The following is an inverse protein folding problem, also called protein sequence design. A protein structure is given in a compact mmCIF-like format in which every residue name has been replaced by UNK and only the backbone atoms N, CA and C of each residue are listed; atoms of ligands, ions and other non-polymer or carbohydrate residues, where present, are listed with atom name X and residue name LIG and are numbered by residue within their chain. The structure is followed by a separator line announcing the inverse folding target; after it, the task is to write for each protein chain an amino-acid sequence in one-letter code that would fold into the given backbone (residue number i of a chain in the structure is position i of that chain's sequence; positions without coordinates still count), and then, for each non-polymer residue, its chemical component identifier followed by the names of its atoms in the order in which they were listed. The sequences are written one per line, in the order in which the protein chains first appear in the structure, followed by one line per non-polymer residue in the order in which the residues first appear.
data_IF_535863410917
#
_entry.id   IF_535863410917
#
_cell.length_a   1.000
_cell.length_b   1.000
_cell.length_c   1.000
_cell.angle_alpha   90.00
_cell.angle_beta   90.00
_cell.angle_gamma   90.00
#
_symmetry.space_group_name_H-M   'P 1'
#
loop_
_entity.id
_entity.type
_entity.pdbx_description
1 polymer ?
#
# COMPACT_ATOMS: atom_id res chain seq x y z
N UNK A 1 -4.67 -2.85 21.17
CA UNK A 1 -5.79 -1.82 20.11
C UNK A 1 -5.94 -0.65 20.40
N UNK A 2 -5.72 0.18 20.24
CA UNK A 2 -4.79 1.69 20.22
C UNK A 2 -5.53 2.73 19.34
N UNK A 3 -6.10 2.34 18.35
CA UNK A 3 -6.66 3.57 17.44
C UNK A 3 -7.95 3.71 17.52
N UNK A 4 -8.80 3.09 18.18
CA UNK A 4 -10.21 3.42 18.61
C UNK A 4 -11.45 2.69 17.36
N UNK A 5 -10.56 2.13 16.26
CA UNK A 5 -11.15 1.10 15.27
C UNK A 5 -11.71 0.05 15.97
N UNK A 6 -12.92 -0.30 15.62
CA UNK A 6 -13.37 -2.06 15.39
C UNK A 6 -12.83 -2.93 14.76
N UNK A 7 -12.33 -3.84 14.99
CA UNK A 7 -11.79 -5.35 13.85
C UNK A 7 -12.97 -5.78 13.48
N UNK A 8 -13.03 -6.17 12.00
CA UNK A 8 -13.81 -6.48 11.14
C UNK A 8 -13.59 -7.70 11.39
N UNK A 9 -14.16 -9.04 12.29
CA UNK A 9 -13.99 -10.21 12.36
C UNK A 9 -14.51 -11.07 10.94
N UNK A 10 -13.83 -11.83 9.95
CA UNK A 10 -13.96 -12.46 8.93
C UNK A 10 -14.11 -14.08 9.05
N UNK A 11 -13.64 -14.34 10.49
CA UNK A 11 -13.79 -15.67 10.95
C UNK A 11 -12.37 -16.38 10.46
N UNK A 12 -11.30 -15.73 9.59
CA UNK A 12 -9.87 -16.12 8.88
C UNK A 12 -9.08 -15.48 9.48
N UNK A 13 -8.11 -16.60 10.42
CA UNK A 13 -6.99 -15.97 11.03
C UNK A 13 -5.39 -15.98 10.48
N UNK A 14 -5.03 -15.34 9.45
CA UNK A 14 -3.59 -15.52 9.01
C UNK A 14 -2.54 -15.58 9.88
N UNK A 15 -1.44 -16.14 9.75
CA UNK A 15 -0.02 -16.33 10.80
C UNK A 15 0.62 -15.23 10.46
N UNK A 16 1.23 -14.29 11.79
CA UNK A 16 2.37 -13.33 11.12
C UNK A 16 3.43 -14.04 10.58
N UNK A 17 4.16 -13.51 9.56
CA UNK A 17 5.51 -13.72 8.89
C UNK A 17 6.05 -13.11 9.56
N UNK A 18 7.84 -13.58 10.06
CA UNK A 18 8.81 -12.54 10.97
C UNK A 18 8.95 -11.14 9.64
N UNK A 19 8.81 -10.95 8.41
CA UNK A 19 8.78 -9.70 8.15
C UNK A 19 7.33 -8.91 8.49
N UNK A 20 6.65 -8.95 9.46
CA UNK A 20 5.27 -8.30 9.66
C UNK A 20 4.11 -8.74 8.69
N UNK A 21 4.38 -9.13 7.26
CA UNK A 21 3.21 -9.54 6.67
C UNK A 21 2.77 -10.73 6.87
N UNK A 22 1.53 -10.88 6.44
CA UNK A 22 0.80 -11.92 6.93
C UNK A 22 0.64 -13.14 6.15
N UNK A 23 0.81 -13.91 6.14
CA UNK A 23 1.09 -15.72 5.84
C UNK A 23 -0.31 -15.60 4.79
N UNK A 24 0.12 -16.66 3.54
CA UNK A 24 -0.39 -17.16 2.88
C UNK A 24 -1.60 -17.75 3.51
N UNK A 25 -3.21 -17.36 3.25
CA UNK A 25 -4.34 -18.13 3.58
C UNK A 25 -4.25 -19.28 2.12
N UNK A 26 -4.77 -20.42 2.63
CA UNK A 26 -5.48 -20.95 1.64
C UNK A 26 -6.19 -20.76 0.62
N UNK A 27 -6.54 -21.21 -0.34
CA UNK A 27 -8.03 -20.87 -1.29
C UNK A 27 -8.98 -20.84 -0.91
N UNK A 28 -9.44 -21.91 -0.54
CA UNK A 28 -10.70 -21.80 0.47
C UNK A 28 -11.05 -20.59 1.44
N UNK A 29 -9.67 -20.21 2.26
CA UNK A 29 -9.72 -19.23 3.59
C UNK A 29 -9.78 -18.17 3.18
N UNK A 30 -9.27 -17.97 2.00
CA UNK A 30 -9.16 -16.63 0.79
C UNK A 30 -10.72 -16.34 0.10
N UNK A 31 -11.22 -17.28 -0.32
CA UNK A 31 -12.60 -16.96 -1.03
C UNK A 31 -13.47 -16.80 0.25
N UNK A 32 -13.34 -17.54 1.57
CA UNK A 32 -14.56 -17.47 2.41
C UNK A 32 -14.19 -16.06 2.88
N UNK A 33 -13.13 -15.42 3.29
CA UNK A 33 -12.68 -14.18 3.69
C UNK A 33 -13.11 -12.72 2.66
N UNK A 34 -13.54 -13.31 1.19
CA UNK A 34 -13.51 -12.38 0.24
C UNK A 34 -15.34 -12.36 0.27
N UNK A 35 -15.50 -13.39 0.50
CA UNK A 35 -16.97 -13.42 -0.08
C UNK A 35 -17.64 -12.38 1.76
N UNK A 36 -17.38 -12.65 2.78
CA UNK A 36 -17.75 -12.05 3.67
C UNK A 36 -17.70 -10.74 3.90
N UNK A 37 -16.45 -10.46 3.05
CA UNK A 37 -15.94 -8.92 2.88
C UNK A 37 -16.82 -8.37 2.04
N UNK A 38 -17.17 -8.95 0.99
CA UNK A 38 -18.27 -8.28 -0.40
C UNK A 38 -19.43 -8.30 0.20
N UNK A 39 -19.75 -8.70 1.66
CA UNK A 39 -21.18 -8.83 1.84
C UNK A 39 -21.12 -7.78 2.86
N UNK A 40 -20.45 -7.75 3.59
CA UNK A 40 -20.05 -6.17 4.34
C UNK A 40 -19.86 -4.80 4.00
N UNK A 41 -18.91 -5.28 2.90
CA UNK A 41 -19.04 -3.60 1.81
C UNK A 41 -20.14 -2.44 2.16
N UNK A 42 -21.44 -3.29 1.64
CA UNK A 42 -22.35 -2.43 1.24
C UNK A 42 -22.96 -1.48 2.77
N UNK A 43 -22.67 -2.12 3.70
CA UNK A 43 -22.49 -1.57 5.18
C UNK A 43 -22.29 -0.04 5.29
N UNK A 44 -20.90 -0.17 4.54
CA UNK A 44 -20.23 1.42 4.72
C UNK A 44 -20.40 2.44 4.00
N UNK A 45 -20.14 3.47 4.31
CA UNK A 45 -20.49 4.77 3.83
C UNK A 45 -19.19 5.11 3.27
N UNK A 46 -18.23 4.83 3.69
CA UNK A 46 -16.80 4.76 2.86
C UNK A 46 -15.48 3.80 3.00
N UNK A 47 -15.42 3.88 2.12
CA UNK A 47 -14.07 2.15 2.45
C UNK A 47 -12.41 2.89 1.44
N UNK A 48 -11.62 2.51 2.41
CA UNK A 48 -9.89 2.64 2.43
C UNK A 48 -9.67 1.55 1.90
N UNK A 49 -9.01 1.13 0.68
CA UNK A 49 -8.31 0.19 0.56
C UNK A 49 -6.46 -0.12 0.75
N UNK A 50 -6.16 -0.38 0.88
CA UNK A 50 -4.60 -0.62 1.40
C UNK A 50 -3.44 -1.50 0.79
N UNK A 51 -4.08 -2.50 0.52
CA UNK A 51 -3.84 -4.09 0.28
C UNK A 51 -2.87 -3.78 -1.12
N UNK A 52 -1.38 -4.12 -0.75
CA UNK A 52 -0.33 -3.79 -1.67
C UNK A 52 0.83 -4.73 -1.19
N UNK A 53 0.85 -5.72 -2.23
CA UNK A 53 2.28 -6.30 -2.21
C UNK A 53 3.69 -5.35 -2.85
N UNK A 54 4.62 -5.50 -2.34
CA UNK A 54 5.26 -5.06 -3.56
C UNK A 54 6.59 -6.14 -4.64
N UNK A 55 5.41 -5.43 -5.85
CA UNK A 55 6.27 -6.74 -7.14
C UNK A 55 4.74 -7.29 -7.74
N UNK A 56 3.99 -7.36 -6.96
CA UNK A 56 2.59 -7.98 -6.96
C UNK A 56 1.36 -7.64 -7.74
N UNK A 57 0.66 -7.08 -8.54
CA UNK A 57 -0.66 -6.76 -8.55
C UNK A 57 -1.58 -6.90 -7.25
N UNK A 58 -2.10 -5.97 -7.50
CA UNK A 58 -3.10 -5.80 -6.22
C UNK A 58 -4.18 -6.90 -5.97
N UNK A 59 -4.40 -7.61 -4.70
CA UNK A 59 -5.76 -8.03 -5.37
C UNK A 59 -6.83 -7.62 -5.15
N UNK A 60 -7.86 -8.26 -5.81
CA UNK A 60 -9.39 -7.55 -5.78
C UNK A 60 -10.32 -8.28 -4.46
N UNK A 61 -10.55 -7.10 -3.85
CA UNK A 61 -10.49 -7.43 -2.65
C UNK A 61 -11.98 -6.91 -2.60
N UNK A 62 -12.46 -6.06 -3.37
CA UNK A 62 -13.91 -5.30 -3.40
C UNK A 62 -14.59 -5.58 -4.57
N UNK A 63 -15.03 -6.98 -5.21
CA UNK A 63 -15.78 -6.84 -6.41
C UNK A 63 -16.95 -6.05 -7.26
N UNK A 64 -17.24 -5.45 -8.17
CA UNK A 64 -17.89 -4.75 -8.82
C UNK A 64 -19.31 -5.13 -8.17
N UNK A 65 -19.99 -6.37 -8.19
CA UNK A 65 -20.85 -6.31 -7.65
C UNK A 65 -21.44 -6.30 -6.12
N UNK A 66 -20.54 -6.03 -5.24
CA UNK A 66 -20.78 -5.07 -4.04
C UNK A 66 -20.76 -3.61 -3.97
N UNK A 67 -19.67 -3.16 -5.13
CA UNK A 67 -19.65 -1.85 -5.08
C UNK A 67 -21.11 -1.32 -5.68
N UNK A 68 -21.86 -2.14 -6.39
CA UNK A 68 -23.25 -1.98 -7.09
C UNK A 68 -24.38 -2.18 -5.93
N UNK A 69 -24.11 -2.56 -4.95
CA UNK A 69 -24.90 -2.40 -3.76
C UNK A 69 -24.80 -1.65 -2.41
N UNK A 70 -23.59 -0.87 -2.51
CA UNK A 70 -23.56 -0.29 -1.42
C UNK A 70 -24.17 1.32 -1.88
N UNK A 71 -24.94 1.85 -0.67
CA UNK A 71 -25.96 3.13 -0.84
C UNK A 71 -24.86 4.05 -1.64
N UNK A 72 -26.24 4.83 -2.65
CA UNK A 72 -25.97 5.84 -3.42
C UNK A 72 -24.79 6.42 -2.67
N UNK A 73 -23.90 7.64 -2.95
CA UNK A 73 -22.61 8.52 -2.38
C UNK A 73 -22.04 8.04 -1.90
N UNK A 74 -22.03 7.04 -1.93
CA UNK A 74 -20.76 6.28 -0.62
C UNK A 74 -19.74 6.23 -1.52
N UNK A 75 -18.42 6.17 -0.98
CA UNK A 75 -17.12 6.54 -1.65
C UNK A 75 -16.14 5.11 -1.57
N UNK A 76 -15.17 5.03 -2.40
CA UNK A 76 -13.99 4.41 -2.11
C UNK A 76 -12.76 4.97 -2.37
N UNK A 77 -12.07 4.99 -1.88
CA UNK A 77 -10.44 5.43 -1.28
C UNK A 77 -9.98 4.30 -1.94
N UNK A 78 -8.74 4.14 -3.40
CA UNK A 78 -7.91 2.78 -3.59
C UNK A 78 -6.84 3.39 -3.84
N UNK A 79 -5.51 3.21 -2.62
CA UNK A 79 -4.42 3.45 -2.44
C UNK A 79 -3.26 2.89 -2.95
N UNK A 80 -3.88 1.44 -3.61
CA UNK A 80 -3.18 0.52 -4.42
C UNK A 80 -3.47 0.61 -5.95
N UNK A 81 -4.29 1.55 -6.16
CA UNK A 81 -4.02 2.00 -7.81
C UNK A 81 -3.48 1.67 -8.81
N UNK A 82 -2.46 2.34 -8.26
CA UNK A 82 -0.89 2.35 -9.13
C UNK A 82 -0.63 0.55 -9.34
N UNK A 83 -0.85 -0.43 -8.46
CA UNK A 83 -0.93 -1.63 -8.93
C UNK A 83 -2.04 -2.47 -9.25
N UNK A 84 -3.01 -1.80 -10.15
CA UNK A 84 -4.36 -2.17 -10.58
C UNK A 84 -5.16 -1.81 -9.67
N UNK A 85 -5.34 -1.34 -8.79
CA UNK A 85 -6.59 -1.25 -7.30
C UNK A 85 -6.84 -2.42 -6.50
N UNK A 86 -7.60 -2.32 -5.25
CA UNK A 86 -8.13 -3.13 -4.87
C UNK A 86 -10.17 -3.77 -4.70
N UNK A 87 -10.64 -2.25 -5.47
CA UNK A 87 -11.62 -2.68 -6.12
C UNK A 87 -11.60 -2.83 -8.07
N UNK A 88 -12.68 -4.17 -8.28
CA UNK A 88 -12.76 -3.84 -9.59
C UNK A 88 -13.09 -2.97 -10.67
N UNK A 89 -13.90 -1.81 -9.96
CA UNK A 89 -14.05 -0.86 -11.02
C UNK A 89 -13.00 0.21 -10.95
N UNK A 90 -12.35 0.34 -9.89
CA UNK A 90 -10.85 1.31 -9.84
C UNK A 90 -10.27 1.57 -11.58
N UNK A 91 -10.05 2.88 -11.88
CA UNK A 91 -9.18 3.05 -12.84
C UNK A 91 -7.75 3.73 -11.98
N UNK A 92 -6.93 3.53 -12.46
CA UNK A 92 -5.94 4.01 -12.25
C UNK A 92 -5.42 5.34 -12.95
N UNK A 93 -5.29 6.78 -11.59
CA UNK A 93 -4.90 8.20 -11.89
C UNK A 93 -6.30 8.90 -11.89
N UNK A 94 -7.63 8.27 -12.25
CA UNK A 94 -9.04 8.65 -11.93
C UNK A 94 -10.05 8.70 -10.86
N UNK A 95 -10.85 9.86 -11.26
CA UNK A 95 -11.49 9.30 -9.77
C UNK A 95 -12.81 9.34 -10.89
N UNK A 96 -13.81 8.11 -10.72
CA UNK A 96 -15.52 7.37 -11.25
C UNK A 96 -16.00 7.53 -10.73
N UNK A 97 -17.48 7.21 -11.38
CA UNK A 97 -18.41 7.15 -10.64
C UNK A 97 -19.15 5.90 -11.58
N UNK A 98 -19.35 5.01 -10.16
CA UNK A 98 -20.31 3.39 -11.01
C UNK A 98 -21.16 3.43 -9.85
N UNK A 99 -22.17 3.19 -10.38
CA UNK A 99 -23.35 2.44 -9.31
C UNK A 99 -24.15 3.45 -8.49
N UNK A 100 -23.62 4.83 -8.25
CA UNK A 100 -23.85 5.76 -7.34
C UNK A 100 -23.20 5.86 -6.31
N UNK A 101 -21.34 5.35 -6.65
CA UNK A 101 -20.10 5.43 -5.75
C UNK A 101 -19.34 6.15 -6.57
N UNK A 102 -18.23 6.72 -5.64
CA UNK A 102 -17.64 7.41 -6.01
C UNK A 102 -16.46 6.68 -6.14
N UNK A 103 -15.49 6.78 -7.23
CA UNK A 103 -14.17 5.47 -7.10
C UNK A 103 -13.05 6.57 -6.88
N UNK A 104 -11.87 6.68 -5.48
CA UNK A 104 -11.09 7.45 -6.09
C UNK A 104 -9.87 6.98 -6.08
N UNK A 105 -8.88 6.91 -7.47
CA UNK A 105 -7.54 5.60 -8.01
C UNK A 105 -6.55 6.85 -8.02
N UNK A 106 -6.30 7.30 -7.29
CA UNK A 106 -5.40 8.85 -7.85
C UNK A 106 -3.90 7.64 -7.34
N UNK A 107 -2.82 7.82 -8.30
CA UNK A 107 -2.27 7.23 -8.00
C UNK A 107 -0.85 8.48 -7.38
N UNK A 108 -0.82 9.73 -7.25
CA UNK A 108 0.00 10.08 -6.76
C UNK A 108 -0.70 11.29 -5.31
N UNK A 109 -1.41 10.40 -4.57
CA UNK A 109 -1.92 11.50 -3.55
C UNK A 109 -1.05 11.89 -2.40
N UNK A 110 0.14 11.71 -2.43
CA UNK A 110 1.29 12.73 -2.03
C UNK A 110 1.70 14.15 -2.22
N UNK A 111 1.23 13.94 -3.79
CA UNK A 111 1.43 15.85 -4.72
C UNK A 111 -0.11 16.38 -4.31
N UNK A 112 -1.11 15.59 -3.72
CA UNK A 112 -2.16 16.71 -3.30
C UNK A 112 -1.78 17.56 -1.97
N UNK A 113 -1.22 17.20 -0.68
CA UNK A 113 -0.41 17.46 0.27
C UNK A 113 0.81 18.01 -0.12
N UNK A 114 1.67 18.82 -1.17
CA UNK A 114 2.68 18.84 -1.98
C UNK A 114 3.57 19.22 -0.65
N UNK A 115 3.06 20.51 0.50
CA UNK A 115 4.29 21.14 0.99
C UNK A 115 4.72 19.86 2.34
N UNK A 116 3.75 19.09 2.97
CA UNK A 116 3.99 18.53 3.75
C UNK A 116 4.69 17.01 3.38
N UNK A 117 4.08 16.91 2.14
CA UNK A 117 5.24 15.81 1.33
C UNK A 117 6.72 15.62 0.70
N UNK A 118 7.04 17.20 0.71
CA UNK A 118 8.19 17.91 0.46
C UNK A 118 8.61 17.90 1.36
N UNK A 119 8.15 18.45 2.76
CA UNK A 119 8.83 18.52 3.97
C UNK A 119 9.48 17.27 4.43
N UNK A 120 8.77 16.23 4.53
CA UNK A 120 8.66 14.66 5.29
C UNK A 120 10.02 13.78 4.45
N UNK A 121 9.65 14.05 2.54
CA UNK A 121 10.73 13.86 1.81
C UNK A 121 12.04 14.43 1.88
N UNK A 122 12.11 15.27 2.38
CA UNK A 122 13.71 16.17 2.62
C UNK A 122 14.00 16.07 4.23
N UNK A 123 12.95 15.42 5.15
CA UNK A 123 13.84 15.03 6.14
C UNK A 123 14.16 13.49 6.16
N UNK A 124 14.15 12.70 5.28
CA UNK A 124 14.62 11.52 5.31
C UNK A 124 15.69 11.39 4.13
N UNK A 125 15.86 12.33 3.09
CA UNK A 125 17.25 12.47 2.49
C UNK A 125 18.48 13.40 3.33
N UNK A 126 17.95 14.19 4.53
CA UNK A 126 18.53 14.47 5.49
C UNK A 126 19.65 13.97 6.43
N UNK A 127 18.88 13.30 6.74
CA UNK A 127 18.78 11.82 7.81
C UNK A 127 19.67 10.68 6.69
N UNK A 128 19.42 10.16 5.76
CA UNK A 128 20.41 9.90 4.68
C UNK A 128 21.55 10.49 4.52
N UNK A 129 22.05 11.51 4.44
CA UNK A 129 22.51 12.33 4.12
C UNK A 129 23.46 12.37 5.32
N UNK A 130 23.21 12.59 6.47
CA UNK A 130 24.07 12.43 7.56
C UNK A 130 24.05 11.20 8.06
N UNK A 131 23.95 10.27 7.93
CA UNK A 131 24.33 8.78 7.47
C UNK A 131 25.42 8.55 6.95
N UNK A 132 25.22 8.81 5.37
CA UNK A 132 26.34 8.74 4.66
C UNK A 132 27.45 9.71 4.63
N UNK A 133 27.32 10.80 5.22
CA UNK A 133 28.66 11.82 5.17
C UNK A 133 28.19 12.25 6.92
N UNK A 134 28.32 12.10 7.71
CA UNK A 134 29.09 12.69 8.99
C UNK A 134 29.29 14.11 9.66
N UNK A 135 30.51 13.66 8.54
CA UNK A 135 31.44 15.17 8.91
C UNK A 135 31.45 15.49 7.23
N UNK A 136 30.68 15.70 6.54
CA UNK A 136 30.49 16.59 4.80
C UNK A 136 30.88 16.03 4.03
N UNK A 137 31.78 14.89 4.36
CA UNK A 137 32.46 14.24 2.87
C UNK A 137 31.67 12.51 3.16
N UNK A 138 31.29 11.45 1.96
CA UNK A 138 31.35 10.40 2.22
C UNK A 138 31.83 9.31 2.73
N UNK A 139 31.16 8.97 3.95
CA UNK A 139 32.03 7.52 4.30
C UNK A 139 30.93 6.85 4.05
N UNK A 140 31.21 5.90 2.87
CA UNK A 140 30.28 4.74 2.86
C UNK A 140 30.59 3.14 3.40
N UNK A 141 30.16 2.99 4.08
CA UNK A 141 30.64 1.59 5.00
C UNK A 141 29.92 0.80 4.45
N UNK A 142 30.19 -0.68 3.90
CA UNK A 142 29.71 -1.52 2.84
C UNK A 142 28.87 -2.79 3.80
N UNK A 143 29.14 -2.73 5.07
CA UNK A 143 28.57 -3.63 5.37
C UNK A 143 27.66 -3.38 6.49
N UNK A 144 27.54 -1.66 6.66
CA UNK A 144 26.19 -1.45 7.02
C UNK A 144 24.88 -1.63 6.28
N UNK A 145 24.05 -1.98 6.80
CA UNK A 145 22.67 -2.61 6.30
C UNK A 145 22.06 -1.30 5.60
N UNK A 146 21.70 -0.22 6.19
CA UNK A 146 21.34 1.07 5.06
C UNK A 146 22.26 1.40 3.77
N UNK A 147 23.60 1.44 3.86
CA UNK A 147 24.17 2.14 2.86
C UNK A 147 24.32 0.58 1.96
N UNK A 148 24.40 -0.30 2.11
CA UNK A 148 24.25 -1.60 1.31
C UNK A 148 23.08 -1.89 0.45
N UNK A 149 21.85 -1.44 1.63
CA UNK A 149 20.62 -1.59 1.01
C UNK A 149 20.20 -0.56 0.06
N UNK A 150 20.11 0.73 0.62
CA UNK A 150 19.93 1.79 -0.56
C UNK A 150 20.84 1.74 -1.57
N UNK A 151 22.22 1.20 -1.79
CA UNK A 151 22.97 1.83 -2.58
C UNK A 151 22.51 0.25 -4.10
N UNK A 152 21.61 0.47 -4.75
CA UNK A 152 21.32 -0.22 -6.58
C UNK A 152 22.51 -0.01 -7.16
N UNK A 153 23.43 0.52 -7.44
CA UNK A 153 24.25 0.34 -8.24
C UNK A 153 25.54 1.18 -7.79
N UNK A 154 26.87 0.91 -8.29
CA UNK A 154 27.89 0.91 -7.82
C UNK A 154 29.17 0.57 -8.87
N UNK A 155 30.23 1.39 -9.05
CA UNK A 155 31.59 0.71 -9.71
C UNK A 155 31.75 -0.81 -8.93
N UNK A 156 32.26 -1.76 -10.23
CA UNK A 156 32.71 -2.98 -9.80
C UNK A 156 33.85 -2.82 -9.53
N UNK A 157 34.74 -3.12 -8.47
CA UNK A 157 35.82 -3.22 -8.11
C UNK A 157 36.60 -4.53 -9.10
N UNK A 158 37.71 -4.16 -9.92
CA UNK A 158 38.03 -4.48 -10.79
C UNK A 158 38.76 -5.72 -10.15
N UNK A 159 38.15 -6.90 -10.20
CA UNK A 159 39.21 -8.01 -9.51
C UNK A 159 40.32 -8.45 -10.61
N UNK A 160 41.62 -8.22 -9.73
CA UNK A 160 42.94 -8.27 -10.27
C UNK A 160 43.03 -10.15 -10.84
N UNK A 161 43.42 -9.59 -12.38
CA UNK A 161 43.92 -11.08 -13.11
C UNK A 161 45.01 -11.77 -12.52
#
# INVERSE_FOLDING_TARGET
ESLGATFLELGVRGEETAGGYAGELTTEEQRKQQEELAARIPEYDVVITTALIPGRPAPKLIPAAAIARMRPGSVIVDLAAEAGGNAESTEPGKVVERDGVTLIGLTNLAATMPFHASQLYARNISALLQHLAPEGELALDWNDEITAGACVTREKEATPV
#
